data_IF_799006359930
#
_entry.id   IF_799006359930
#
_cell.length_a   1.000
_cell.length_b   1.000
_cell.length_c   1.000
_cell.angle_alpha   90.00
_cell.angle_beta   90.00
_cell.angle_gamma   90.00
#
_symmetry.space_group_name_H-M   'P 1'
#
loop_
_entity.id
_entity.type
_entity.pdbx_description
1 polymer ?
#
# COMPACT_ATOMS: atom_id res chain seq x y z
N UNK A 1 6.73 -4.13 0.03
CA UNK A 1 6.61 -4.87 -1.28
C UNK A 1 6.93 -4.27 -2.31
N UNK A 2 6.71 -2.88 -2.19
CA UNK A 2 6.69 -2.01 -3.23
C UNK A 2 8.27 -1.59 -3.70
N UNK A 3 9.19 -1.50 -2.88
CA UNK A 3 10.75 -1.72 -2.65
C UNK A 3 11.41 -2.75 -3.55
N UNK A 4 10.63 -4.09 -3.45
CA UNK A 4 10.80 -5.32 -4.15
C UNK A 4 10.24 -5.12 -5.58
N UNK A 5 9.17 -5.24 -5.77
CA UNK A 5 8.69 -4.72 -7.38
C UNK A 5 9.59 -3.84 -8.29
N UNK A 6 9.77 -2.66 -7.02
CA UNK A 6 11.01 -1.68 -7.81
C UNK A 6 12.20 -2.20 -8.42
N UNK A 7 12.91 -2.74 -7.32
CA UNK A 7 14.00 -4.04 -7.48
C UNK A 7 14.10 -4.50 -8.50
N UNK A 8 12.96 -5.48 -9.18
CA UNK A 8 13.07 -6.53 -10.78
C UNK A 8 12.89 -5.52 -11.53
N UNK A 9 12.03 -4.22 -11.50
CA UNK A 9 11.97 -2.92 -12.38
C UNK A 9 13.47 -2.45 -12.91
N UNK A 10 13.80 -1.96 -12.14
CA UNK A 10 15.06 -1.15 -12.04
C UNK A 10 16.20 -2.25 -13.18
N UNK A 11 16.04 -3.46 -12.45
CA UNK A 11 17.31 -4.29 -12.70
C UNK A 11 16.98 -4.75 -14.43
N UNK A 12 15.62 -4.30 -14.90
CA UNK A 12 15.96 -4.03 -16.37
C UNK A 12 15.49 -3.20 -17.69
N UNK A 13 15.92 -1.77 -16.13
CA UNK A 13 15.67 -0.33 -16.78
C UNK A 13 14.44 -0.03 -16.92
N UNK A 14 13.82 -0.53 -16.53
CA UNK A 14 12.32 0.03 -16.10
C UNK A 14 12.08 1.04 -14.65
N UNK A 15 11.14 2.13 -15.72
CA UNK A 15 10.66 2.83 -14.43
C UNK A 15 10.54 2.69 -13.04
N UNK A 16 10.92 3.10 -11.68
CA UNK A 16 10.30 3.05 -10.62
C UNK A 16 8.51 3.11 -10.83
N UNK A 17 7.70 2.34 -10.01
CA UNK A 17 6.28 2.81 -9.46
C UNK A 17 6.65 3.24 -8.17
N UNK A 18 5.27 4.20 -7.85
CA UNK A 18 5.40 4.64 -7.16
C UNK A 18 3.58 4.27 -6.05
N UNK A 19 3.63 4.78 -4.78
CA UNK A 19 2.52 4.20 -3.90
C UNK A 19 1.41 5.17 -4.65
N UNK A 20 0.37 4.48 -4.70
CA UNK A 20 -1.16 5.74 -4.50
C UNK A 20 -1.93 4.32 -3.84
N UNK A 21 -2.73 5.38 -2.65
CA UNK A 21 -3.89 5.06 -1.62
C UNK A 21 -5.10 4.75 -1.75
N UNK A 22 -5.62 5.08 -3.19
CA UNK A 22 -6.68 4.65 -3.96
C UNK A 22 -5.93 2.78 -4.65
N UNK A 23 -4.95 2.62 -5.11
CA UNK A 23 -5.03 1.00 -5.85
C UNK A 23 -4.86 0.29 -4.18
N UNK A 24 -3.75 1.03 -3.04
CA UNK A 24 -3.73 0.51 -2.17
C UNK A 24 -5.44 -0.25 -1.13
N UNK A 25 -6.50 0.71 -1.34
CA UNK A 25 -7.51 0.40 -1.06
C UNK A 25 -7.95 -1.05 -1.08
N UNK A 26 -8.31 -0.53 -3.05
CA UNK A 26 -8.65 -1.90 -3.88
C UNK A 26 -7.84 -2.99 -3.59
N UNK A 27 -6.67 -3.11 -3.07
CA UNK A 27 -6.01 -4.09 -3.38
C UNK A 27 -6.11 -5.38 -1.67
N UNK A 28 -6.19 -3.82 -0.82
CA UNK A 28 -6.98 -4.58 0.66
C UNK A 28 -8.32 -5.05 0.72
N UNK A 29 -9.12 -4.52 -0.10
CA UNK A 29 -10.55 -5.37 -0.21
C UNK A 29 -10.58 -6.09 -1.02
N UNK A 30 -9.73 -6.65 -1.78
CA UNK A 30 -9.44 -8.13 -2.52
C UNK A 30 -8.83 -8.79 -1.31
N UNK A 31 -7.94 -8.83 -0.57
CA UNK A 31 -6.43 -9.35 -0.08
C UNK A 31 -7.71 -9.73 1.43
N UNK A 32 -8.65 -8.95 2.14
CA UNK A 32 -9.72 -8.96 3.24
C UNK A 32 -10.89 -10.01 2.66
N UNK A 33 -11.25 -10.01 1.31
CA UNK A 33 -12.39 -11.05 1.10
C UNK A 33 -11.62 -11.83 1.04
N UNK A 34 -10.57 -12.37 0.13
CA UNK A 34 -9.85 -13.71 -0.30
C UNK A 34 -10.06 -14.57 1.68
N UNK A 35 -9.00 -13.73 1.99
CA UNK A 35 -9.20 -13.91 3.47
C UNK A 35 -10.25 -14.54 4.19
N UNK A 36 -11.42 -13.54 4.44
CA UNK A 36 -12.34 -14.18 4.86
C UNK A 36 -13.32 -15.05 4.39
N UNK A 37 -13.42 -15.28 2.85
CA UNK A 37 -14.19 -16.15 2.39
C UNK A 37 -13.07 -17.64 1.80
N UNK A 38 -11.97 -18.05 2.49
CA UNK A 38 -11.42 -18.84 2.16
C UNK A 38 -11.19 -19.25 0.79
N UNK A 39 -10.64 -18.28 0.12
CA UNK A 39 -10.51 -18.45 -1.70
C UNK A 39 -9.18 -17.76 -2.13
N UNK A 40 -8.78 -17.82 -3.03
CA UNK A 40 -7.63 -16.86 -4.25
C UNK A 40 -8.37 -17.11 -5.73
N UNK A 41 -8.65 -15.55 -6.20
CA UNK A 41 -9.50 -15.69 -7.53
C UNK A 41 -9.19 -14.03 -7.61
N UNK A 42 -9.45 -13.23 -8.58
CA UNK A 42 -9.17 -12.26 -9.26
C UNK A 42 -10.77 -11.39 -8.73
N UNK A 43 -12.05 -12.48 -9.32
CA UNK A 43 -13.28 -11.83 -9.04
C UNK A 43 -13.40 -12.06 -7.38
N UNK A 44 -14.00 -10.89 -6.63
CA UNK A 44 -14.00 -10.98 -5.17
C UNK A 44 -15.47 -12.10 -5.12
N UNK A 45 -16.16 -12.25 -3.73
CA UNK A 45 -17.62 -12.83 -3.25
C UNK A 45 -18.47 -12.40 -3.82
N UNK A 46 -18.26 -10.88 -4.38
CA UNK A 46 -19.40 -10.17 -4.42
C UNK A 46 -19.68 -9.74 -6.03
N UNK A 47 -18.70 -10.99 -6.72
CA UNK A 47 -18.34 -10.71 -8.41
C UNK A 47 -17.75 -9.23 -8.64
N UNK A 48 -17.10 -8.72 -8.10
CA UNK A 48 -16.55 -7.65 -8.34
C UNK A 48 -14.89 -7.58 -9.30
N UNK A 49 -14.89 -7.02 -9.94
CA UNK A 49 -13.69 -6.88 -10.83
C UNK A 49 -12.28 -6.66 -10.34
N UNK A 50 -11.38 -6.69 -10.40
CA UNK A 50 -9.89 -5.39 -10.43
C UNK A 50 -10.35 -4.38 -10.88
N UNK A 51 -11.05 -4.02 -12.03
CA UNK A 51 -11.33 -2.82 -12.29
C UNK A 51 -12.69 -1.93 -11.57
N UNK A 52 -13.78 -2.80 -11.31
CA UNK A 52 -14.55 -2.35 -10.78
C UNK A 52 -13.95 -1.86 -9.26
N UNK A 53 -13.32 -2.74 -8.00
CA UNK A 53 -12.59 -2.58 -6.85
C UNK A 53 -11.74 -1.06 -7.04
N UNK A 54 -10.75 -0.89 -8.15
CA UNK A 54 -9.97 0.15 -8.41
C UNK A 54 -10.82 1.70 -8.78
N UNK A 55 -12.06 1.35 -9.08
CA UNK A 55 -12.74 2.42 -9.61
C UNK A 55 -13.46 2.77 -8.58
N UNK A 56 -14.21 2.00 -7.74
CA UNK A 56 -14.49 2.11 -6.47
C UNK A 56 -14.14 3.09 -5.33
N UNK A 57 -12.96 2.68 -5.75
CA UNK A 57 -12.06 3.18 -4.54
C UNK A 57 -11.33 4.59 -5.38
N UNK A 58 -11.98 5.46 -6.15
CA UNK A 58 -11.81 6.56 -6.56
C UNK A 58 -10.59 6.51 -7.94
N UNK A 59 -9.69 5.47 -8.43
CA UNK A 59 -8.67 5.38 -9.30
C UNK A 59 -9.40 5.75 -10.34
N UNK A 60 -9.10 6.83 -11.07
CA UNK A 60 -8.92 7.27 -12.19
C UNK A 60 -7.75 6.20 -13.20
N UNK A 61 -8.17 5.56 -14.23
CA UNK A 61 -7.65 4.82 -14.74
C UNK A 61 -7.67 4.47 -16.35
N UNK A 62 -6.16 4.43 -17.20
CA UNK A 62 -6.03 4.41 -18.66
C UNK A 62 -5.22 2.83 -18.72
N UNK A 63 -4.33 2.26 -17.69
CA UNK A 63 -3.92 0.70 -17.76
C UNK A 63 -4.02 0.23 -16.38
N UNK A 64 -4.34 -1.02 -16.26
CA UNK A 64 -4.51 -1.42 -14.92
C UNK A 64 -4.18 -3.12 -14.69
N UNK A 65 -3.64 -3.23 -13.96
CA UNK A 65 -3.14 -5.05 -14.13
C UNK A 65 -2.95 -5.60 -12.41
N UNK A 66 -3.23 -6.56 -11.98
CA UNK A 66 -3.55 -7.15 -10.90
C UNK A 66 -2.53 -8.72 -10.71
N UNK A 67 -1.93 -8.64 -9.21
CA UNK A 67 -1.61 -10.32 -9.09
C UNK A 67 -2.14 -10.34 -7.77
N UNK A 68 -2.59 -11.44 -7.40
CA UNK A 68 -3.51 -12.26 -6.57
C UNK A 68 -2.34 -13.34 -6.12
N UNK A 69 -2.00 -13.51 -4.98
CA UNK A 69 -1.85 -15.22 -4.20
C UNK A 69 -1.98 -15.93 -2.68
N UNK A 70 -1.86 -16.66 -2.38
CA UNK A 70 -2.26 -17.28 -1.48
C UNK A 70 -1.20 -18.49 -0.99
N UNK A 71 -0.71 -18.57 0.17
CA UNK A 71 0.10 -19.18 1.09
C UNK A 71 1.37 -18.63 1.11
N UNK A 72 1.89 -18.08 0.55
CA UNK A 72 3.48 -17.33 0.92
C UNK A 72 3.51 -16.85 2.12
N UNK A 73 4.21 -17.17 3.15
CA UNK A 73 4.45 -16.48 4.34
C UNK A 73 4.89 -15.05 4.45
N UNK A 74 5.58 -14.96 3.17
CA UNK A 74 6.55 -13.28 3.12
C UNK A 74 6.25 -12.53 1.85
N UNK A 75 7.07 -11.41 1.85
CA UNK A 75 6.90 -10.77 0.19
C UNK A 75 8.30 -11.36 -0.68
N UNK A 76 8.96 -11.81 0.37
CA UNK A 76 10.00 -12.89 -1.02
C UNK A 76 9.56 -13.90 -1.47
N UNK A 77 8.74 -14.73 -0.70
CA UNK A 77 7.92 -15.94 -1.04
C UNK A 77 7.35 -15.47 -2.01
N UNK A 78 5.90 -14.79 -2.08
CA UNK A 78 5.23 -14.11 -3.18
C UNK A 78 5.68 -13.67 -4.14
N UNK A 79 6.74 -12.57 -3.93
CA UNK A 79 7.38 -11.95 -5.46
C UNK A 79 7.96 -12.98 -5.84
N UNK A 80 8.64 -14.56 -5.19
CA UNK A 80 9.71 -15.33 -5.98
C UNK A 80 8.32 -15.86 -6.95
N UNK A 81 7.20 -15.95 -6.43
CA UNK A 81 6.28 -17.10 -6.53
C UNK A 81 6.01 -16.23 -8.28
N UNK A 82 5.65 -14.90 -8.35
CA UNK A 82 5.11 -14.36 -9.31
C UNK A 82 6.24 -14.04 -9.84
N UNK A 83 7.18 -13.70 -10.23
CA UNK A 83 8.42 -13.83 -10.92
C UNK A 83 8.30 -14.70 -12.00
N UNK A 84 7.99 -15.91 -11.30
CA UNK A 84 8.57 -17.56 -11.74
C UNK A 84 7.58 -17.50 -12.95
N UNK A 85 6.38 -17.24 -12.37
CA UNK A 85 5.38 -17.08 -13.32
C UNK A 85 4.41 -15.85 -14.26
N UNK A 86 4.48 -16.39 -15.51
CA UNK A 86 4.96 -15.53 -16.50
C UNK A 86 3.66 -14.49 -16.85
N UNK A 87 2.47 -14.69 -16.45
CA UNK A 87 1.35 -13.95 -16.26
C UNK A 87 1.83 -12.73 -15.31
N UNK A 88 2.14 -13.15 -14.02
CA UNK A 88 2.40 -12.35 -13.08
C UNK A 88 3.39 -11.07 -13.61
N UNK A 89 4.26 -12.04 -13.89
CA UNK A 89 6.07 -11.17 -13.85
C UNK A 89 5.51 -10.16 -15.30
N UNK A 90 4.55 -10.50 -16.14
CA UNK A 90 3.86 -9.07 -17.38
C UNK A 90 3.64 -8.12 -16.65
N UNK A 91 2.59 -8.18 -16.01
CA UNK A 91 2.19 -7.27 -14.59
C UNK A 91 3.39 -6.73 -13.61
N UNK A 92 4.36 -7.36 -13.40
CA UNK A 92 4.96 -6.33 -12.15
C UNK A 92 5.79 -5.86 -13.32
N UNK A 93 6.20 -5.98 -14.42
CA UNK A 93 7.07 -5.52 -15.77
C UNK A 93 6.05 -4.73 -16.89
N UNK A 94 4.66 -4.55 -16.04
CA UNK A 94 4.13 -3.47 -17.22
C UNK A 94 4.11 -1.56 -17.16
N UNK A 95 3.18 -1.58 -18.40
CA UNK A 95 3.77 0.09 -18.89
C UNK A 95 3.12 0.66 -17.68
N UNK A 96 2.66 0.99 -16.26
CA UNK A 96 2.29 1.45 -15.12
C UNK A 96 3.47 2.16 -14.73
N UNK A 97 2.83 3.30 -13.54
CA UNK A 97 3.44 4.37 -13.25
C UNK A 97 3.24 4.34 -11.62
N UNK A 98 2.03 3.70 -11.04
CA UNK A 98 1.46 3.77 -9.89
C UNK A 98 1.44 2.12 -9.31
N UNK A 99 1.24 1.95 -7.68
CA UNK A 99 0.99 0.43 -7.25
C UNK A 99 0.41 1.00 -5.96
N UNK A 100 -0.44 -0.23 -5.65
CA UNK A 100 -1.13 -0.85 -4.38
C UNK A 100 -0.60 -1.89 -4.03
N UNK A 101 -0.98 -2.54 -2.93
CA UNK A 101 -0.68 -4.04 -2.25
C UNK A 101 -1.19 -3.98 -0.99
N UNK A 102 -1.73 -5.06 -0.81
CA UNK A 102 -1.93 -5.76 0.40
C UNK A 102 -1.64 -6.71 1.03
N UNK A 103 -1.61 -7.27 2.19
CA UNK A 103 -1.53 -8.56 2.67
C UNK A 103 -3.22 -8.56 3.61
N UNK A 104 -3.37 -10.08 3.85
CA UNK A 104 -4.28 -10.62 4.85
C UNK A 104 -4.10 -11.62 5.51
N UNK A 105 -3.84 -11.71 6.52
CA UNK A 105 -4.08 -12.78 7.37
C UNK A 105 -5.36 -13.81 8.22
N UNK A 106 -5.63 -15.13 7.89
CA UNK A 106 -6.49 -15.63 8.20
C UNK A 106 -5.88 -17.14 8.59
N UNK A 107 -5.60 -16.83 10.25
CA UNK A 107 -5.49 -18.24 10.74
C UNK A 107 -6.46 -19.51 10.63
N UNK A 108 -7.99 -19.41 10.62
CA UNK A 108 -8.73 -20.53 10.81
C UNK A 108 -8.93 -20.44 8.56
N UNK A 109 -8.34 -19.98 7.72
CA UNK A 109 -8.54 -19.85 6.39
C UNK A 109 -7.65 -21.35 5.84
N UNK A 110 -7.16 -22.07 4.56
CA UNK A 110 -6.92 -22.98 3.94
C UNK A 110 -5.80 -22.26 3.67
N UNK A 111 -4.69 -20.88 3.57
CA UNK A 111 -4.02 -20.49 2.97
C UNK A 111 -3.46 -19.18 3.86
N UNK A 112 -4.38 -19.12 4.87
CA UNK A 112 -3.48 -18.74 5.88
C UNK A 112 -3.37 -16.65 5.47
N UNK A 113 -2.38 -16.79 4.62
CA UNK A 113 -1.90 -15.59 3.85
C UNK A 113 -2.26 -15.31 2.26
N UNK A 114 -3.00 -14.13 2.53
CA UNK A 114 -3.68 -13.84 1.15
C UNK A 114 -2.90 -12.12 0.88
N UNK A 115 -2.52 -12.32 -0.48
CA UNK A 115 -1.50 -11.18 -1.50
C UNK A 115 -2.64 -10.51 -2.54
N UNK A 116 -2.38 -9.16 -2.61
CA UNK A 116 -2.58 -8.76 -3.94
C UNK A 116 -1.80 -7.56 -4.26
N UNK A 117 -1.48 -7.35 -5.61
CA UNK A 117 -0.89 -6.52 -5.87
C UNK A 117 -1.52 -5.61 -6.98
N UNK A 118 -1.83 -4.38 -6.94
CA UNK A 118 -2.55 -3.75 -8.26
C UNK A 118 -1.58 -2.36 -8.48
N UNK A 119 -1.77 -2.61 -9.89
CA UNK A 119 -0.62 -1.84 -10.48
C UNK A 119 -2.19 -0.76 -11.28
N UNK A 120 -1.26 0.64 -11.78
CA UNK A 120 -1.95 1.62 -12.49
C UNK A 120 -1.26 2.31 -13.28
N UNK A 121 -2.48 3.11 -14.33
CA UNK A 121 -1.66 3.98 -14.89
C UNK A 121 -2.76 5.12 -15.18
N UNK A 122 -2.77 6.25 -14.90
CA UNK A 122 -3.73 7.38 -14.63
C UNK A 122 -3.39 8.82 -14.84
N UNK A 123 -3.63 9.49 -16.04
CA UNK A 123 -3.04 10.70 -15.88
C UNK A 123 -3.57 12.03 -15.11
N UNK A 124 -5.00 11.42 -14.47
CA UNK A 124 -5.68 12.49 -13.05
C UNK A 124 -4.77 11.86 -11.98
N UNK A 125 -3.77 11.21 -11.72
CA UNK A 125 -3.51 10.26 -10.27
C UNK A 125 -2.20 10.89 -10.56
N UNK A 126 -1.57 10.59 -9.23
CA UNK A 126 -0.28 10.92 -8.87
C UNK A 126 -0.31 10.18 -7.47
N UNK A 127 1.14 10.08 -7.26
CA UNK A 127 1.56 9.07 -6.42
C UNK A 127 1.40 10.01 -5.15
N UNK A 128 1.32 9.31 -4.17
CA UNK A 128 0.93 9.84 -2.82
C UNK A 128 2.37 10.26 -2.11
N UNK A 129 2.16 11.53 -1.89
CA UNK A 129 3.32 12.09 -1.29
C UNK A 129 3.75 12.05 0.51
N UNK A 130 4.62 11.85 0.74
CA UNK A 130 4.61 12.00 2.37
C UNK A 130 4.73 12.93 3.16
N UNK A 131 4.20 14.20 2.09
CA UNK A 131 3.83 15.65 2.79
C UNK A 131 2.40 14.93 2.84
N UNK A 132 1.63 14.46 2.35
CA UNK A 132 -0.22 14.07 2.62
C UNK A 132 -0.51 13.05 3.73
N UNK A 133 0.71 12.09 3.91
CA UNK A 133 0.86 10.99 5.00
C UNK A 133 1.44 12.33 6.24
N UNK A 134 1.62 12.89 5.68
CA UNK A 134 2.08 13.96 7.06
C UNK A 134 1.36 14.83 7.70
N UNK A 135 0.40 15.60 6.72
CA UNK A 135 -0.31 16.64 7.02
C UNK A 135 -1.78 15.70 7.69
N UNK A 136 -1.99 14.67 7.04
CA UNK A 136 -2.78 13.64 8.47
C UNK A 136 -2.59 13.36 9.79
N UNK A 137 -1.25 13.43 9.98
CA UNK A 137 -0.44 13.31 10.91
C UNK A 137 -0.35 15.02 11.72
N UNK A 138 -0.46 15.91 10.96
CA UNK A 138 -0.76 16.79 11.39
C UNK A 138 -1.96 17.70 12.05
N UNK A 139 -3.07 17.13 11.25
CA UNK A 139 -4.56 17.14 11.87
C UNK A 139 -4.42 16.17 12.87
N UNK A 140 -4.16 15.23 12.86
CA UNK A 140 -4.40 14.70 14.11
C UNK A 140 -3.84 15.06 15.35
N UNK A 141 -2.19 15.26 15.41
CA UNK A 141 -2.02 15.62 16.55
C UNK A 141 -2.09 17.55 15.99
N UNK A 142 -2.41 18.59 16.01
CA UNK A 142 -3.01 19.81 16.42
C UNK A 142 -3.78 19.60 17.23
N UNK A 143 -5.01 18.79 17.94
CA UNK A 143 -5.58 19.38 18.98
C UNK A 143 -4.69 18.77 20.43
N UNK A 144 -3.36 18.28 20.32
CA UNK A 144 -2.36 17.61 21.41
C UNK A 144 -1.25 18.82 21.82
N UNK A 145 -0.84 19.44 20.76
CA UNK A 145 0.36 19.94 20.68
C UNK A 145 0.20 21.57 22.07
N UNK A 146 -1.05 21.70 22.53
CA UNK A 146 -1.51 22.98 23.15
C UNK A 146 -0.99 22.58 24.92
N UNK A 147 -1.38 21.22 24.97
CA UNK A 147 -1.23 19.99 26.55
C UNK A 147 0.03 20.23 26.19
N UNK A 148 0.72 19.51 25.76
CA UNK A 148 2.81 19.76 25.96
C UNK A 148 3.13 21.22 26.08
N UNK A 149 3.02 21.58 25.63
CA UNK A 149 3.43 23.59 26.34
C UNK A 149 3.05 23.92 27.68
N UNK A 150 1.87 23.34 28.20
CA UNK A 150 1.60 23.70 29.01
C UNK A 150 2.03 23.01 30.47
N UNK A 151 2.77 22.05 29.95
CA UNK A 151 3.58 21.25 31.38
C UNK A 151 4.78 21.62 31.53
N UNK A 152 5.23 22.53 30.48
CA UNK A 152 6.86 22.85 30.52
C UNK A 152 7.01 23.33 32.18
N UNK A 153 7.80 23.28 32.95
CA UNK A 153 8.01 24.01 34.25
C UNK A 153 9.02 25.51 33.77
N UNK A 154 8.38 26.92 34.54
CA UNK A 154 9.26 27.73 34.17
C UNK A 154 10.44 27.62 34.93
N UNK A 155 11.44 27.99 34.41
CA UNK A 155 12.68 27.97 34.25
C UNK A 155 12.87 29.13 35.19
N UNK A 156 13.04 29.72 36.45
CA UNK A 156 13.13 30.14 37.20
C UNK A 156 15.47 30.47 36.98
N UNK A 157 15.34 31.81 36.05
CA UNK A 157 16.56 32.29 36.03
C UNK A 157 17.07 32.62 37.39
N UNK A 158 18.29 32.14 38.37
CA UNK A 158 19.18 32.44 39.12
C UNK A 158 19.36 33.86 38.80
N UNK A 159 19.11 35.09 39.91
CA UNK A 159 20.11 36.03 39.88
C UNK A 159 21.54 35.94 40.05
N UNK A 160 22.17 36.52 39.47
CA UNK A 160 23.73 36.44 39.77
C UNK A 160 24.03 37.54 40.97
N UNK A 161 24.78 36.61 42.20
CA UNK A 161 25.14 37.62 42.85
C UNK A 161 26.88 37.58 43.32
N UNK A 162 27.20 38.96 42.40
CA UNK A 162 28.48 39.14 43.03
C UNK A 162 29.16 39.47 44.46
N UNK A 163 30.45 38.98 44.70
CA UNK A 163 31.31 38.61 45.91
C UNK A 163 31.21 39.71 46.44
#
# INVERSE_FOLDING_TARGET
MLTRVNKERVALGLPKLCHNSKLQAAAQRQSNDMAAKNFMSHTGSDSSTMSSRITSAGYRWTALGENVAAGQVNVNSVMTAWMNSPGHRANILGSYTMFGTAYAYNSGSTYKHYWTQDFGKGSTESCDSMEAELADIEEILAPLIPAINATAPSTETPANATV
#
